data_IF_885620231329
#
_entry.id   IF_885620231329
#
_cell.length_a   1.000
_cell.length_b   1.000
_cell.length_c   1.000
_cell.angle_alpha   90.00
_cell.angle_beta   90.00
_cell.angle_gamma   90.00
#
_symmetry.space_group_name_H-M   'P 1'
#
loop_
_entity.id
_entity.type
_entity.pdbx_description
1 polymer ?
#
# COMPACT_ATOMS: atom_id res chain seq x y z
N UNK A 1 6.27 14.90 -5.56
CA UNK A 1 6.54 16.26 -5.17
C UNK A 1 5.96 16.99 -4.14
N UNK A 2 7.06 17.49 -3.03
CA UNK A 2 6.32 18.57 -1.49
C UNK A 2 5.65 19.13 -1.88
N UNK A 3 4.36 19.14 -1.28
CA UNK A 3 3.00 20.20 -0.99
C UNK A 3 3.90 21.22 -0.69
N UNK A 4 3.17 22.36 -1.57
CA UNK A 4 3.23 24.06 -1.48
C UNK A 4 3.18 24.39 0.49
N UNK A 5 4.03 24.89 0.70
CA UNK A 5 3.84 25.70 2.26
C UNK A 5 2.33 26.25 2.70
N UNK A 6 1.62 27.22 1.53
CA UNK A 6 0.42 27.05 2.15
C UNK A 6 -0.47 25.43 1.93
N UNK A 7 -0.12 24.68 1.01
CA UNK A 7 -1.46 23.85 1.16
C UNK A 7 -1.44 22.91 2.43
N UNK A 8 0.41 23.13 3.17
CA UNK A 8 0.40 22.45 4.00
C UNK A 8 0.44 23.28 5.53
N UNK A 9 -0.06 24.49 5.36
CA UNK A 9 -0.67 25.04 7.06
C UNK A 9 -2.13 24.74 6.28
N UNK A 10 -3.34 25.04 5.58
CA UNK A 10 -4.03 24.66 5.41
C UNK A 10 -4.24 22.81 6.12
N UNK A 11 -3.66 22.16 5.32
CA UNK A 11 -3.26 20.76 5.87
C UNK A 11 -3.22 20.46 7.46
N UNK A 12 -2.53 21.30 8.08
CA UNK A 12 -2.26 21.14 9.53
C UNK A 12 -3.68 21.39 10.12
N UNK A 13 -5.11 22.71 9.65
CA UNK A 13 -5.84 23.15 10.24
C UNK A 13 -6.85 21.61 10.23
N UNK A 14 -6.96 20.66 9.42
CA UNK A 14 -7.45 19.93 9.04
C UNK A 14 -8.34 19.08 10.65
N UNK A 15 -9.47 18.56 11.04
CA UNK A 15 -9.73 17.54 12.01
C UNK A 15 -8.74 16.13 11.85
N UNK A 16 -8.47 15.30 12.66
CA UNK A 16 -7.52 14.34 12.54
C UNK A 16 -8.46 13.20 11.31
N UNK A 17 -9.76 13.39 11.60
CA UNK A 17 -10.20 12.23 10.72
C UNK A 17 -10.46 12.35 9.68
N UNK A 18 -10.13 13.64 9.09
CA UNK A 18 -10.43 14.72 7.55
C UNK A 18 -8.96 14.29 6.93
N UNK A 19 -8.04 14.37 7.44
CA UNK A 19 -6.43 14.24 7.44
C UNK A 19 -6.49 12.85 6.76
N UNK A 20 -6.70 11.67 7.68
CA UNK A 20 -6.74 10.32 7.54
C UNK A 20 -7.51 10.29 6.19
N UNK A 21 -9.02 10.54 6.01
CA UNK A 21 -9.51 10.15 5.07
C UNK A 21 -9.20 10.93 3.55
N UNK A 22 -8.62 12.08 3.92
CA UNK A 22 -7.97 12.48 2.58
C UNK A 22 -6.24 11.71 2.17
N UNK A 23 -5.46 11.05 3.05
CA UNK A 23 -4.58 10.31 3.57
C UNK A 23 -4.83 9.73 2.71
N UNK A 24 -5.92 8.34 2.86
CA UNK A 24 -6.14 7.18 2.60
C UNK A 24 -6.57 7.64 0.61
N UNK A 25 -7.38 8.38 1.07
CA UNK A 25 -7.69 8.95 -0.72
C UNK A 25 -6.57 9.00 -1.68
N UNK A 26 -5.70 9.97 -1.21
CA UNK A 26 -4.30 9.99 -2.37
C UNK A 26 -3.50 8.99 -2.90
N UNK A 27 -3.30 7.66 -1.48
CA UNK A 27 -2.76 6.49 -1.49
C UNK A 27 -3.30 5.62 -2.52
N UNK A 28 -4.70 5.24 -2.27
CA UNK A 28 -5.38 4.49 -3.00
C UNK A 28 -4.77 4.80 -4.38
N UNK A 29 -4.87 6.37 -4.64
CA UNK A 29 -4.70 6.26 -6.64
C UNK A 29 -3.28 6.14 -7.19
N UNK A 30 -2.91 6.14 -5.75
CA UNK A 30 -1.25 5.81 -6.39
C UNK A 30 -1.14 4.12 -6.97
N UNK A 31 -0.19 4.00 -7.95
CA UNK A 31 -0.43 2.75 -8.80
C UNK A 31 0.61 1.77 -7.86
N UNK A 32 1.67 2.39 -6.88
CA UNK A 32 2.68 1.46 -6.64
C UNK A 32 2.16 0.76 -5.42
N UNK A 33 0.86 1.06 -4.52
CA UNK A 33 0.38 0.23 -3.89
C UNK A 33 -0.39 -0.80 -4.33
N UNK A 34 -0.80 -2.48 -3.51
CA UNK A 34 -1.77 -2.98 -3.67
C UNK A 34 -2.79 -2.62 -4.00
N UNK A 35 -3.47 -3.45 -4.98
CA UNK A 35 -5.25 -3.18 -4.84
C UNK A 35 -5.84 -4.45 -5.23
N UNK A 36 -7.26 -4.29 -4.89
CA UNK A 36 -8.07 -5.69 -4.59
C UNK A 36 -7.91 -6.35 -5.89
N UNK A 37 -7.54 -7.67 -5.51
CA UNK A 37 -7.82 -8.57 -6.44
C UNK A 37 -5.92 -9.36 -7.10
N UNK A 38 -5.33 -8.43 -6.59
CA UNK A 38 -3.40 -8.35 -7.00
C UNK A 38 -2.85 -9.73 -6.59
N UNK A 39 -2.54 -10.30 -6.86
CA UNK A 39 -1.88 -11.39 -6.71
C UNK A 39 -0.06 -11.46 -5.97
N UNK A 40 -0.20 -11.62 -4.58
CA UNK A 40 1.25 -11.20 -4.38
C UNK A 40 1.98 -12.49 -4.27
N UNK A 41 3.27 -13.02 -4.66
CA UNK A 41 3.60 -14.24 -5.08
C UNK A 41 5.00 -13.80 -3.93
N UNK A 42 5.39 -15.07 -3.21
CA UNK A 42 6.91 -14.62 -2.81
C UNK A 42 7.38 -16.30 -2.91
N UNK A 43 8.55 -16.49 -3.13
CA UNK A 43 9.27 -17.67 -3.32
C UNK A 43 10.82 -17.60 -2.46
N UNK A 44 11.01 -18.51 -1.80
CA UNK A 44 12.37 -18.79 -1.19
C UNK A 44 13.42 -20.22 -1.65
N UNK A 45 14.52 -20.09 -2.24
CA UNK A 45 15.21 -21.20 -2.89
C UNK A 45 17.01 -20.69 -2.02
N UNK A 46 17.51 -21.73 -1.47
CA UNK A 46 19.00 -21.98 -1.38
C UNK A 46 19.94 -21.19 -2.62
N UNK A 47 20.88 -20.92 -3.34
CA UNK A 47 21.22 -20.57 -3.80
C UNK A 47 22.09 -21.40 -4.84
N UNK A 48 22.39 -22.87 -4.06
CA UNK A 48 22.61 -24.57 -4.38
C UNK A 48 21.42 -25.09 -4.40
N UNK A 49 19.90 -24.28 -5.12
CA UNK A 49 18.79 -25.04 -5.42
C UNK A 49 18.71 -26.08 -4.63
N UNK A 50 19.35 -26.88 -3.35
CA UNK A 50 18.97 -28.07 -2.31
C UNK A 50 17.62 -27.97 -1.42
N UNK A 51 17.61 -26.29 -1.72
CA UNK A 51 16.46 -26.17 -0.91
C UNK A 51 14.82 -25.38 -1.64
N UNK A 52 14.03 -25.59 -1.83
CA UNK A 52 13.10 -24.68 -2.35
C UNK A 52 11.83 -24.98 -1.34
N UNK A 53 11.70 -23.84 -1.35
CA UNK A 53 10.29 -23.49 0.10
C UNK A 53 9.19 -23.39 -1.20
N UNK A 54 8.97 -23.93 -2.33
CA UNK A 54 7.99 -23.09 -2.93
C UNK A 54 7.60 -21.73 -3.43
N UNK A 55 6.22 -21.53 -4.05
CA UNK A 55 5.62 -20.10 -4.26
C UNK A 55 4.77 -20.18 -2.93
N UNK A 56 4.76 -19.41 -2.36
CA UNK A 56 3.27 -18.59 -1.92
C UNK A 56 2.92 -17.46 -2.70
N UNK A 57 1.39 -17.48 -3.01
CA UNK A 57 0.41 -17.29 -3.45
C UNK A 57 -0.59 -16.39 -2.57
N UNK A 58 -0.76 -15.02 -2.67
CA UNK A 58 -2.03 -14.25 -1.72
C UNK A 58 -2.60 -13.05 -2.46
N UNK A 59 -3.94 -13.67 -2.45
CA UNK A 59 -4.55 -12.93 -3.35
C UNK A 59 -4.88 -11.60 -2.07
N UNK A 60 -4.66 -10.51 -3.05
CA UNK A 60 -5.45 -9.28 -1.94
C UNK A 60 -6.95 -8.96 -2.32
N UNK A 61 -7.45 -8.74 -0.94
CA UNK A 61 -8.79 -8.94 -1.00
C UNK A 61 -9.07 -7.32 -0.05
N UNK A 62 -10.36 -6.76 -0.19
CA UNK A 62 -10.75 -5.63 0.25
C UNK A 62 -11.28 -6.44 1.97
N UNK A 63 -11.35 -5.56 2.84
CA UNK A 63 -11.62 -5.71 4.65
C UNK A 63 -12.95 -6.09 4.13
N UNK A 64 -13.42 -7.12 4.88
CA UNK A 64 -14.61 -7.65 4.96
C UNK A 64 -15.25 -7.31 6.19
N UNK A 65 -16.72 -6.67 5.16
CA UNK A 65 -17.65 -6.24 6.29
C UNK A 65 -17.99 -6.53 7.24
#
# INVERSE_FOLDING_TARGET
SVPSQFKQKIGALLPEKTKWDLFLKVQSQRKQYLRNGDLVEASIRSADDKIDLGVQRNRVVAEAL
#
